data_IF_154243960500
#
_entry.id   IF_154243960500
#
_cell.length_a   1.000
_cell.length_b   1.000
_cell.length_c   1.000
_cell.angle_alpha   90.00
_cell.angle_beta   90.00
_cell.angle_gamma   90.00
#
_symmetry.space_group_name_H-M   'P 1'
#
loop_
_entity.id
_entity.type
_entity.pdbx_description
1 polymer ?
#
# COMPACT_ATOMS: atom_id res chain seq x y z
N UNK A 1 -0.46 9.34 -35.16
CA UNK A 1 -0.22 8.17 -33.59
C UNK A 1 -0.17 6.87 -34.43
N UNK A 2 1.08 6.18 -34.12
CA UNK A 2 1.31 5.04 -34.71
C UNK A 2 0.35 3.60 -34.59
N UNK A 3 -0.24 3.19 -35.58
CA UNK A 3 -1.75 2.09 -34.60
C UNK A 3 -0.93 1.05 -33.80
N UNK A 4 -0.04 1.17 -33.61
CA UNK A 4 1.00 -0.32 -32.15
C UNK A 4 1.12 0.84 -30.78
N UNK A 5 1.37 2.08 -31.18
CA UNK A 5 0.66 3.01 -29.93
C UNK A 5 -0.31 3.37 -29.16
N UNK A 6 -1.82 3.04 -30.17
CA UNK A 6 -3.06 3.14 -30.48
C UNK A 6 -3.25 2.30 -29.52
N UNK A 7 -3.09 0.59 -29.36
CA UNK A 7 -2.80 -0.31 -29.11
C UNK A 7 -2.66 -0.46 -27.53
N UNK A 8 -1.35 -0.21 -27.41
CA UNK A 8 -0.91 0.34 -25.94
C UNK A 8 -1.83 1.19 -25.09
N UNK A 9 -2.24 2.10 -25.41
CA UNK A 9 -3.17 3.40 -24.80
C UNK A 9 -4.72 2.54 -24.52
N UNK A 10 -5.34 1.70 -25.55
CA UNK A 10 -6.23 1.17 -25.56
C UNK A 10 -5.96 0.14 -24.36
N UNK A 11 -5.44 -0.61 -24.34
CA UNK A 11 -5.07 -1.81 -23.14
C UNK A 11 -4.62 -1.15 -22.07
N UNK A 12 -4.28 0.13 -22.04
CA UNK A 12 -3.87 1.08 -20.67
C UNK A 12 -4.99 1.77 -20.18
N UNK A 13 -6.12 1.95 -20.66
CA UNK A 13 -7.20 2.66 -21.08
C UNK A 13 -8.01 1.03 -20.35
N UNK A 14 -8.61 0.65 -21.14
CA UNK A 14 -9.59 -0.70 -20.82
C UNK A 14 -9.15 -1.62 -19.90
N UNK A 15 -7.94 -1.93 -19.61
CA UNK A 15 -7.44 -2.98 -18.60
C UNK A 15 -6.42 -2.68 -17.49
N UNK A 16 -5.53 -1.56 -17.89
CA UNK A 16 -4.68 -0.91 -16.62
C UNK A 16 -5.75 -0.12 -15.39
N UNK A 17 -5.87 1.13 -16.32
CA UNK A 17 -6.00 2.30 -15.56
C UNK A 17 -7.50 1.71 -14.67
N UNK A 18 -8.87 0.90 -14.70
CA UNK A 18 -9.91 0.67 -14.25
C UNK A 18 -9.51 -0.19 -12.72
N UNK A 19 -8.52 -0.87 -13.13
CA UNK A 19 -7.75 -1.55 -11.56
C UNK A 19 -5.94 -1.61 -10.90
N UNK A 20 -6.05 0.19 -10.85
CA UNK A 20 -5.17 0.85 -10.36
C UNK A 20 -5.39 1.53 -9.00
N UNK A 21 -6.18 1.24 -9.02
CA UNK A 21 -6.80 1.72 -7.95
C UNK A 21 -7.37 0.58 -6.76
N UNK A 22 -6.90 -0.02 -5.91
CA UNK A 22 -7.33 -1.44 -5.17
C UNK A 22 -8.44 -0.87 -4.35
N UNK A 23 -8.72 0.38 -4.14
CA UNK A 23 -10.36 0.50 -3.67
C UNK A 23 -11.30 0.76 -4.85
N UNK A 24 -10.95 1.21 -5.60
CA UNK A 24 -11.81 1.49 -6.65
C UNK A 24 -12.39 0.40 -7.33
N UNK A 25 -13.45 -0.48 -6.66
CA UNK A 25 -14.38 -1.90 -6.99
C UNK A 25 -15.17 -1.71 -8.24
N UNK A 26 -16.02 -0.38 -8.84
CA UNK A 26 -16.57 0.49 -9.25
C UNK A 26 -16.02 0.98 -10.44
N UNK A 27 -14.57 1.16 -10.46
CA UNK A 27 -13.88 1.81 -11.56
C UNK A 27 -14.45 3.10 -11.48
N UNK A 28 -14.78 4.03 -10.85
CA UNK A 28 -15.67 5.17 -11.40
C UNK A 28 -14.44 6.69 -11.00
N UNK A 29 -13.22 5.85 -10.37
CA UNK A 29 -11.73 6.94 -10.75
C UNK A 29 -11.19 7.18 -12.02
N UNK A 30 -11.41 8.55 -12.26
CA UNK A 30 -10.46 9.37 -14.03
C UNK A 30 -9.23 9.91 -13.17
N UNK A 31 -9.23 9.57 -12.25
CA UNK A 31 -7.70 9.55 -11.74
C UNK A 31 -6.50 9.60 -12.71
N UNK A 32 -5.92 8.08 -13.09
CA UNK A 32 -5.52 7.72 -14.36
C UNK A 32 -5.73 8.22 -15.64
N UNK A 33 -7.02 8.37 -15.91
CA UNK A 33 -7.41 8.68 -17.56
C UNK A 33 -7.29 9.39 -17.83
N UNK A 34 -7.64 10.91 -16.50
CA UNK A 34 -7.42 12.07 -17.08
C UNK A 34 -6.23 13.16 -16.56
N UNK A 35 -5.32 12.37 -15.61
CA UNK A 35 -4.31 12.93 -14.97
C UNK A 35 -2.92 12.14 -15.29
N UNK A 36 -2.71 10.93 -15.21
CA UNK A 36 -1.84 10.00 -15.91
C UNK A 36 -1.55 10.28 -17.60
N UNK A 37 -2.29 9.90 -18.34
CA UNK A 37 -2.37 10.02 -19.83
C UNK A 37 -2.58 11.29 -20.37
N UNK A 38 -2.81 12.43 -19.56
CA UNK A 38 -2.78 13.98 -20.13
C UNK A 38 -1.43 14.24 -19.85
N UNK A 39 -0.43 14.05 -18.79
CA UNK A 39 0.89 14.26 -18.59
C UNK A 39 1.59 12.72 -19.55
N UNK A 40 1.49 11.85 -19.93
CA UNK A 40 2.11 11.29 -20.77
C UNK A 40 1.63 11.87 -22.44
N UNK A 41 0.74 12.80 -22.26
CA UNK A 41 0.64 13.43 -23.90
C UNK A 41 1.51 14.86 -23.89
N UNK A 42 1.83 15.63 -22.52
CA UNK A 42 2.40 16.56 -23.29
C UNK A 42 4.35 16.36 -22.52
N UNK A 43 4.34 15.43 -22.67
CA UNK A 43 5.91 15.26 -22.55
C UNK A 43 6.24 13.41 -23.04
N UNK A 44 7.25 13.66 -24.31
CA UNK A 44 7.90 12.71 -24.73
C UNK A 44 8.71 11.62 -23.89
N UNK A 45 9.42 12.49 -22.91
CA UNK A 45 9.76 11.21 -21.76
C UNK A 45 8.97 10.55 -20.93
N UNK A 46 7.78 11.29 -20.84
CA UNK A 46 6.63 10.65 -20.18
C UNK A 46 5.82 9.59 -21.18
N UNK A 47 5.31 9.94 -21.96
CA UNK A 47 4.81 9.20 -23.25
C UNK A 47 5.70 7.61 -23.73
N UNK A 48 6.91 7.78 -23.45
CA UNK A 48 7.75 6.50 -23.77
C UNK A 48 7.81 5.88 -22.19
N UNK A 49 8.02 6.36 -21.31
CA UNK A 49 7.94 5.46 -20.37
C UNK A 49 6.90 4.63 -19.79
N UNK A 50 5.74 5.65 -20.11
CA UNK A 50 4.15 5.19 -19.74
C UNK A 50 3.43 3.84 -21.09
N UNK A 51 4.03 4.14 -22.08
CA UNK A 51 4.40 2.82 -23.00
C UNK A 51 4.90 1.52 -22.77
N UNK A 52 6.15 2.20 -21.99
CA UNK A 52 7.28 0.81 -21.92
C UNK A 52 6.64 0.54 -20.74
N UNK A 53 5.71 1.08 -19.52
CA UNK A 53 5.46 0.24 -18.59
C UNK A 53 3.76 -0.59 -18.84
N UNK A 54 2.94 -0.05 -20.11
CA UNK A 54 1.91 -0.39 -20.41
C UNK A 54 2.60 -1.68 -21.41
N UNK A 55 3.53 -1.84 -22.03
CA UNK A 55 4.06 -2.81 -22.82
C UNK A 55 4.81 -4.06 -22.10
N UNK A 56 5.21 -3.92 -20.84
CA UNK A 56 5.38 -4.49 -19.79
C UNK A 56 4.12 -5.48 -19.42
N UNK A 57 3.16 -5.40 -19.09
CA UNK A 57 1.62 -6.10 -19.26
C UNK A 57 1.50 -6.62 -20.08
N UNK A 58 1.48 -5.97 -21.01
CA UNK A 58 0.95 -6.97 -22.25
C UNK A 58 1.93 -7.69 -22.99
N UNK A 59 3.12 -8.21 -22.50
CA UNK A 59 4.31 -8.62 -22.69
C UNK A 59 3.79 -10.08 -21.37
N UNK A 60 3.75 -9.98 -19.87
CA UNK A 60 3.46 -10.59 -19.03
C UNK A 60 2.46 -11.33 -19.77
N UNK A 61 1.12 -11.12 -20.84
CA UNK A 61 0.05 -11.61 -21.23
C UNK A 61 0.37 -11.84 -22.54
N UNK A 62 1.45 -12.16 -23.21
CA UNK A 62 2.09 -12.95 -24.20
C UNK A 62 1.47 -11.92 -25.75
N UNK A 63 0.97 -10.77 -25.42
CA UNK A 63 0.73 -9.57 -26.28
C UNK A 63 1.53 -8.61 -27.02
N UNK A 64 2.88 -8.91 -26.58
CA UNK A 64 3.83 -7.71 -27.05
C UNK A 64 4.75 -8.71 -26.61
N UNK A 65 6.12 -8.52 -27.47
CA UNK A 65 7.64 -8.81 -27.17
C UNK A 65 8.40 -7.91 -26.01
N UNK A 66 9.10 -8.23 -25.46
CA UNK A 66 10.33 -7.89 -24.86
C UNK A 66 11.09 -6.53 -25.47
N UNK A 67 11.48 -6.55 -26.66
CA UNK A 67 11.65 -5.62 -27.93
C UNK A 67 11.27 -4.26 -27.44
N UNK A 68 9.93 -4.38 -27.79
CA UNK A 68 8.73 -3.17 -27.94
C UNK A 68 9.19 -2.37 -26.23
N UNK A 69 9.67 -2.91 -24.46
CA UNK A 69 9.79 -3.08 -23.74
C UNK A 69 10.91 -1.82 -23.62
N UNK A 70 12.17 -2.32 -24.32
CA UNK A 70 13.61 -2.37 -24.62
C UNK A 70 13.36 -1.27 -25.05
N UNK A 71 12.73 -0.67 -26.47
CA UNK A 71 12.55 -0.06 -27.60
C UNK A 71 12.10 1.43 -26.45
N UNK A 72 11.17 1.29 -25.60
CA UNK A 72 10.07 2.66 -25.06
C UNK A 72 10.91 3.04 -23.68
N UNK A 73 11.83 2.07 -23.56
CA UNK A 73 12.94 2.01 -22.09
C UNK A 73 14.14 3.29 -22.83
N UNK A 74 14.50 2.69 -23.57
CA UNK A 74 15.82 3.18 -24.48
C UNK A 74 15.44 5.43 -24.78
N UNK A 75 14.42 5.15 -25.50
CA UNK A 75 13.93 6.42 -26.00
C UNK A 75 13.54 7.84 -24.58
N UNK A 76 12.97 7.04 -23.64
CA UNK A 76 12.21 7.59 -22.26
C UNK A 76 13.80 8.10 -21.48
N UNK A 77 14.89 7.59 -21.45
CA UNK A 77 16.00 7.68 -20.59
C UNK A 77 16.59 8.62 -21.81
N UNK A 78 16.87 8.49 -23.17
CA UNK A 78 17.45 9.41 -23.75
C UNK A 78 16.25 11.35 -24.00
N UNK A 79 15.57 11.31 -23.53
CA UNK A 79 14.26 12.16 -23.50
C UNK A 79 14.52 12.95 -22.19
N UNK A 80 14.66 11.95 -20.77
CA UNK A 80 14.94 12.02 -19.33
C UNK A 80 16.41 12.65 -19.46
N UNK A 81 17.30 12.54 -20.43
CA UNK A 81 18.55 12.98 -20.10
C UNK A 81 18.97 14.19 -20.65
N UNK A 82 17.84 14.47 -21.87
CA UNK A 82 17.75 15.84 -22.47
C UNK A 82 16.95 17.05 -21.47
N UNK A 83 15.94 16.42 -21.04
CA UNK A 83 15.00 17.23 -19.68
C UNK A 83 16.25 18.06 -18.92
N UNK A 84 16.73 16.99 -18.29
CA UNK A 84 17.66 17.12 -17.07
C UNK A 84 18.37 18.26 -17.27
N UNK A 85 18.90 18.51 -18.67
CA UNK A 85 19.91 20.03 -18.86
C UNK A 85 19.26 20.77 -19.03
N UNK A 86 17.73 21.15 -19.23
CA UNK A 86 17.02 22.49 -19.00
C UNK A 86 16.15 22.40 -17.51
N UNK A 87 16.44 23.89 -16.85
CA UNK A 87 16.21 24.04 -15.83
C UNK A 87 14.67 24.01 -15.62
N UNK A 88 14.21 24.39 -16.68
CA UNK A 88 12.74 24.06 -16.80
C UNK A 88 12.12 22.92 -16.56
N UNK A 89 12.68 22.20 -17.63
CA UNK A 89 11.62 20.51 -17.50
C UNK A 89 12.53 19.39 -17.12
N UNK A 90 14.18 19.35 -15.86
CA UNK A 90 14.38 19.11 -15.35
C UNK A 90 13.65 18.61 -14.28
N UNK A 91 12.84 19.58 -13.31
CA UNK A 91 11.98 19.26 -12.01
C UNK A 91 10.47 19.42 -12.55
N UNK A 92 10.23 19.37 -14.37
CA UNK A 92 8.89 19.20 -14.33
C UNK A 92 7.86 17.88 -14.12
N UNK A 93 7.04 18.23 -13.71
CA UNK A 93 5.77 16.40 -13.43
C UNK A 93 5.73 16.07 -14.29
N UNK A 94 6.18 15.95 -15.87
CA UNK A 94 6.10 14.78 -16.47
C UNK A 94 7.25 14.34 -16.45
N UNK A 95 8.24 14.73 -16.16
CA UNK A 95 10.28 14.57 -16.14
C UNK A 95 10.03 13.67 -14.74
N UNK A 96 9.24 13.99 -14.02
CA UNK A 96 9.84 13.36 -12.53
C UNK A 96 8.62 11.86 -12.78
N UNK A 97 7.39 12.31 -13.35
CA UNK A 97 6.58 10.83 -14.24
C UNK A 97 7.41 10.01 -14.97
N UNK A 98 8.17 10.30 -15.68
CA UNK A 98 9.41 9.48 -16.54
C UNK A 98 9.94 8.86 -16.02
N UNK A 99 10.62 9.33 -14.42
CA UNK A 99 11.55 8.39 -14.15
C UNK A 99 10.91 7.51 -13.05
N UNK A 100 10.19 8.28 -12.61
CA UNK A 100 8.94 7.29 -11.82
C UNK A 100 8.59 6.22 -12.37
N UNK A 101 7.79 6.22 -13.60
CA UNK A 101 7.74 4.87 -14.34
C UNK A 101 8.94 3.96 -14.83
N UNK A 102 9.76 4.21 -15.47
CA UNK A 102 10.67 3.76 -15.11
C UNK A 102 11.30 3.12 -14.51
N UNK A 103 11.48 3.19 -13.09
CA UNK A 103 11.19 3.09 -11.64
C UNK A 103 10.80 1.50 -11.09
N UNK A 104 9.31 1.83 -11.97
CA UNK A 104 8.06 0.88 -11.61
C UNK A 104 8.59 0.06 -12.94
N UNK A 105 9.33 0.15 -14.03
CA UNK A 105 9.68 -1.06 -15.01
C UNK A 105 10.77 -1.82 -14.76
N UNK A 106 11.95 -1.24 -14.16
CA UNK A 106 12.93 -1.98 -13.88
C UNK A 106 12.37 -2.89 -12.51
N UNK A 107 11.45 -2.53 -11.75
CA UNK A 107 11.18 -3.30 -10.84
C UNK A 107 11.13 -4.45 -10.96
N UNK A 108 9.38 -4.52 -12.38
CA UNK A 108 9.03 -5.70 -12.66
C UNK A 108 10.07 -6.35 -14.13
N UNK A 109 11.13 -5.83 -14.68
CA UNK A 109 11.70 -6.63 -15.19
C UNK A 109 12.34 -7.80 -15.01
N UNK A 110 12.18 -8.41 -13.88
CA UNK A 110 12.81 -9.68 -13.24
C UNK A 110 11.97 -10.75 -13.22
N UNK A 111 11.21 -10.43 -13.73
CA UNK A 111 9.80 -11.53 -14.12
C UNK A 111 10.05 -11.89 -15.41
N UNK A 112 10.33 -11.44 -16.54
CA UNK A 112 11.28 -12.07 -17.15
C UNK A 112 12.20 -12.63 -17.66
N UNK A 113 13.15 -12.37 -16.92
CA UNK A 113 14.74 -13.31 -16.69
C UNK A 113 14.27 -14.63 -16.45
N UNK A 114 14.75 -15.50 -17.17
CA UNK A 114 14.38 -17.24 -17.01
C UNK A 114 16.12 -17.34 -16.56
N UNK A 115 15.69 -18.45 -15.80
CA UNK A 115 17.26 -18.98 -14.90
C UNK A 115 18.21 -18.21 -14.46
N UNK A 116 18.27 -17.71 -13.32
CA UNK A 116 19.19 -17.02 -12.76
C UNK A 116 20.68 -16.29 -13.31
N UNK A 117 20.23 -15.86 -14.16
CA UNK A 117 20.97 -14.85 -15.40
C UNK A 117 20.67 -13.16 -14.48
N UNK A 118 20.83 -12.91 -13.24
CA UNK A 118 21.32 -11.83 -12.70
C UNK A 118 22.12 -10.89 -13.54
N UNK A 119 21.36 -10.28 -14.62
CA UNK A 119 21.74 -8.99 -15.22
C UNK A 119 22.33 -7.41 -14.22
N UNK A 120 23.38 -8.11 -13.60
CA UNK A 120 23.67 -6.85 -12.20
C UNK A 120 23.74 -5.33 -12.70
N UNK A 121 23.22 -5.02 -14.18
CA UNK A 121 23.32 -3.51 -15.05
C UNK A 121 21.64 -3.33 -14.40
N UNK A 122 21.24 -4.82 -14.67
CA UNK A 122 19.13 -4.27 -14.20
C UNK A 122 19.02 -3.57 -12.67
N UNK A 123 20.12 -4.42 -11.59
CA UNK A 123 20.00 -3.75 -10.24
C UNK A 123 20.08 -2.14 -10.22
N UNK A 124 21.10 -2.60 -11.33
CA UNK A 124 22.20 -0.71 -10.98
C UNK A 124 21.09 0.43 -11.82
N UNK A 125 20.36 -0.25 -12.36
CA UNK A 125 19.34 0.82 -13.44
C UNK A 125 18.04 1.18 -12.30
N UNK A 126 17.84 0.29 -11.60
CA UNK A 126 16.35 0.46 -10.65
C UNK A 126 17.32 1.61 -9.51
N UNK A 127 18.71 1.58 -8.77
CA UNK A 127 18.80 2.27 -8.00
C UNK A 127 19.39 3.41 -8.42
N UNK A 128 19.31 3.92 -9.75
CA UNK A 128 19.96 5.13 -10.70
C UNK A 128 18.55 5.97 -10.96
N UNK A 129 17.33 5.56 -11.17
CA UNK A 129 16.24 5.81 -11.11
C UNK A 129 15.65 6.03 -9.80
N UNK A 130 15.76 5.21 -8.70
CA UNK A 130 15.52 5.74 -7.26
C UNK A 130 15.79 6.93 -6.70
N UNK A 131 17.30 6.64 -7.19
CA UNK A 131 17.85 7.84 -6.47
C UNK A 131 17.81 9.09 -7.11
N UNK A 132 17.82 9.04 -8.41
CA UNK A 132 17.41 10.48 -9.40
C UNK A 132 15.70 10.95 -9.15
N UNK A 133 14.76 9.69 -8.64
CA UNK A 133 13.77 10.40 -8.11
C UNK A 133 13.68 11.07 -6.91
N UNK A 134 14.71 10.48 -6.21
CA UNK A 134 14.21 11.06 -4.32
C UNK A 134 15.48 12.23 -4.47
N UNK A 135 16.14 12.28 -5.19
CA UNK A 135 17.12 14.13 -5.90
C UNK A 135 15.90 15.03 -6.62
N UNK A 136 14.97 14.46 -7.45
CA UNK A 136 14.20 15.15 -7.93
C UNK A 136 12.86 16.21 -7.04
N UNK A 137 12.41 14.94 -6.35
CA UNK A 137 11.47 15.33 -5.35
C UNK A 137 12.09 15.94 -4.28
N UNK A 138 13.06 15.77 -3.63
CA UNK A 138 14.29 16.95 -2.46
C UNK A 138 14.10 18.52 -3.60
N UNK A 139 14.65 17.83 -4.61
CA UNK A 139 14.76 19.44 -5.31
C UNK A 139 13.72 20.17 -5.18
N UNK A 140 12.50 19.69 -5.77
CA UNK A 140 11.24 20.32 -5.46
C UNK A 140 10.52 20.73 -4.34
N UNK A 141 11.39 20.09 -3.19
CA UNK A 141 10.49 21.16 -2.03
C UNK A 141 10.30 19.39 -1.13
N UNK A 142 9.70 18.63 -2.19
CA UNK A 142 9.38 17.18 -1.28
C UNK A 142 7.94 16.53 -1.83
N UNK A 143 7.65 15.92 -2.00
CA UNK A 143 6.17 15.16 -2.71
C UNK A 143 5.53 15.63 -2.53
N UNK A 144 5.02 16.66 -1.56
CA UNK A 144 3.83 17.65 -1.05
C UNK A 144 3.83 18.37 -2.66
N UNK A 145 4.75 19.05 -3.26
CA UNK A 145 5.11 20.19 -4.24
C UNK A 145 4.55 19.66 -5.48
N UNK A 146 4.01 18.67 -6.03
CA UNK A 146 3.29 18.20 -7.01
C UNK A 146 2.00 18.18 -6.43
N UNK A 147 1.77 19.43 -6.00
CA UNK A 147 0.33 19.11 -5.45
C UNK A 147 -0.73 19.78 -6.70
N UNK A 148 -0.31 19.85 -7.77
CA UNK A 148 -0.85 20.31 -9.25
C UNK A 148 -1.15 19.04 -9.83
N UNK A 149 -0.39 18.12 -9.54
CA UNK A 149 -0.58 16.65 -10.59
C UNK A 149 -0.65 15.67 -9.26
N UNK A 150 -2.14 15.60 -8.82
CA UNK A 150 -2.35 14.33 -7.81
C UNK A 150 -2.37 13.30 -8.19
N UNK A 151 -2.34 12.65 -9.08
CA UNK A 151 -2.27 11.59 -9.58
C UNK A 151 -0.98 11.22 -9.71
N UNK A 152 0.35 11.77 -9.86
CA UNK A 152 1.32 11.48 -9.65
C UNK A 152 1.77 11.15 -8.43
N UNK A 153 1.71 12.55 -7.64
CA UNK A 153 1.83 12.66 -5.92
C UNK A 153 1.03 10.89 -5.44
N UNK A 154 0.02 10.50 -5.85
CA UNK A 154 -0.83 9.71 -5.36
C UNK A 154 0.19 8.01 -5.41
N UNK A 155 0.54 7.98 -6.92
CA UNK A 155 1.67 6.67 -7.38
C UNK A 155 2.55 7.03 -6.55
N UNK A 156 3.08 8.05 -6.50
CA UNK A 156 4.65 7.62 -5.79
C UNK A 156 4.56 7.71 -4.26
N UNK A 157 3.31 7.92 -3.53
CA UNK A 157 2.79 7.75 -2.45
C UNK A 157 3.05 6.28 -1.85
N UNK A 158 1.41 5.58 -2.94
CA UNK A 158 1.80 4.07 -2.99
C UNK A 158 2.40 3.44 -3.25
N UNK A 159 3.28 3.87 -3.93
CA UNK A 159 4.95 2.92 -4.27
C UNK A 159 5.61 3.25 -3.10
N UNK A 160 5.96 4.23 -2.59
CA UNK A 160 6.78 4.23 -1.84
C UNK A 160 6.46 3.94 -0.15
N UNK A 161 5.24 3.91 -0.01
CA UNK A 161 4.78 3.02 1.01
C UNK A 161 4.60 1.39 0.88
N UNK A 162 4.43 0.78 -0.22
CA UNK A 162 4.51 -0.45 -0.71
C UNK A 162 5.93 -0.82 -0.30
N UNK A 163 6.77 -0.20 -0.72
CA UNK A 163 8.39 -0.70 -0.61
C UNK A 163 8.85 -0.48 0.96
N UNK A 164 8.09 0.60 1.38
CA UNK A 164 8.74 0.75 3.07
C UNK A 164 8.02 -0.65 3.82
N UNK A 165 6.33 -0.85 3.33
CA UNK A 165 5.96 -2.53 4.09
C UNK A 165 7.07 -3.58 3.59
N UNK A 166 7.08 -3.58 2.25
CA UNK A 166 8.11 -4.85 2.19
C UNK A 166 9.11 -5.19 2.60
N UNK A 167 10.05 -3.80 3.03
CA UNK A 167 11.75 -3.93 3.13
C UNK A 167 11.65 -3.53 4.89
N UNK A 168 10.03 -3.12 5.68
CA UNK A 168 10.38 -2.32 6.99
C UNK A 168 11.54 -1.33 7.26
N UNK A 169 11.81 -0.63 5.94
CA UNK A 169 13.03 0.37 5.68
C UNK A 169 12.02 2.00 5.89
N UNK A 170 12.43 2.80 5.99
CA UNK A 170 11.68 4.44 5.96
C UNK A 170 11.35 4.25 4.74
N UNK A 171 10.30 4.72 3.91
CA UNK A 171 9.83 5.65 2.97
C UNK A 171 10.37 6.48 2.37
N UNK A 172 10.86 6.18 0.86
CA UNK A 172 11.86 7.16 0.40
C UNK A 172 11.32 8.88 0.40
N UNK A 173 10.23 8.71 0.11
CA UNK A 173 9.39 10.30 0.38
C UNK A 173 9.41 10.50 1.61
N UNK A 174 9.50 11.44 2.69
CA UNK A 174 9.37 11.77 4.11
C UNK A 174 7.84 12.92 4.22
N UNK A 175 7.15 12.20 4.55
CA UNK A 175 6.05 13.21 4.94
C UNK A 175 6.33 14.50 6.00
N UNK A 176 5.94 15.64 5.77
CA UNK A 176 5.47 16.38 6.92
C UNK A 176 4.67 15.85 7.94
N UNK A 177 5.31 16.39 9.29
CA UNK A 177 4.56 15.69 10.56
C UNK A 177 2.97 15.64 10.23
N UNK A 178 2.39 16.61 9.93
CA UNK A 178 1.51 17.57 10.33
C UNK A 178 -0.01 16.43 8.50
N UNK A 179 1.06 16.19 8.05
CA UNK A 179 0.36 15.87 6.91
C UNK A 179 -0.90 14.77 6.73
N UNK A 180 -0.25 13.61 7.89
CA UNK A 180 -1.71 12.71 7.88
C UNK A 180 -3.02 13.30 8.85
N UNK A 181 -2.52 14.38 9.68
CA UNK A 181 -3.93 15.11 10.29
C UNK A 181 -4.69 16.08 8.92
N UNK A 182 -3.92 16.33 8.50
CA UNK A 182 -4.64 17.60 7.43
C UNK A 182 -5.15 16.75 6.39
N UNK A 183 -4.61 15.71 6.23
CA UNK A 183 -5.58 14.63 5.19
C UNK A 183 -6.47 13.91 5.33
N UNK A 184 -6.23 13.03 7.03
CA UNK A 184 -7.60 12.32 7.58
C UNK A 184 -8.84 13.50 7.70
N UNK A 185 -8.43 14.76 8.00
CA UNK A 185 -9.57 15.69 8.00
C UNK A 185 -10.46 15.87 6.55
N UNK A 186 -9.85 15.84 5.66
CA UNK A 186 -10.25 16.24 4.30
C UNK A 186 -11.07 14.95 3.92
N UNK A 187 -10.24 13.70 4.13
CA UNK A 187 -11.04 12.80 3.21
C UNK A 187 -12.07 11.80 4.22
N UNK A 188 -12.23 12.20 5.40
CA UNK A 188 -13.01 11.66 6.76
C UNK A 188 -14.20 12.97 6.38
N UNK A 189 -15.46 13.12 6.26
CA UNK A 189 -15.81 14.18 6.36
C UNK A 189 -16.46 14.72 7.89
N UNK A 190 -16.59 15.92 8.21
CA UNK A 190 -17.09 16.20 9.40
C UNK A 190 -18.23 15.17 10.15
N UNK A 191 -18.84 14.06 9.39
CA UNK A 191 -19.42 13.09 9.87
C UNK A 191 -18.71 12.17 10.88
N UNK A 192 -17.36 11.79 10.45
CA UNK A 192 -16.54 11.18 10.72
C UNK A 192 -15.93 11.21 11.73
N UNK A 193 -14.96 12.58 12.06
CA UNK A 193 -14.81 13.37 13.38
C UNK A 193 -15.85 13.20 14.43
N UNK A 194 -17.22 12.79 14.30
CA UNK A 194 -17.85 13.11 15.28
C UNK A 194 -18.21 11.31 16.21
N UNK A 195 -17.59 10.53 15.51
CA UNK A 195 -17.40 9.28 16.23
C UNK A 195 -16.81 9.05 17.56
N UNK A 196 -17.46 7.94 18.58
CA UNK A 196 -16.57 8.44 19.89
C UNK A 196 -14.98 7.30 19.43
N UNK A 197 -14.43 7.19 20.48
CA UNK A 197 -12.95 6.36 20.34
C UNK A 197 -13.39 5.03 20.13
N UNK A 198 -12.92 4.80 18.98
CA UNK A 198 -12.91 3.28 18.21
C UNK A 198 -12.49 2.23 19.69
N UNK A 199 -13.45 0.99 19.98
CA UNK A 199 -13.10 0.14 21.02
C UNK A 199 -11.53 -0.68 21.07
N UNK A 200 -11.08 -0.74 20.09
CA UNK A 200 -9.83 -1.08 19.86
C UNK A 200 -8.78 -0.12 20.50
N UNK A 201 -8.90 1.39 20.63
CA UNK A 201 -8.25 2.61 20.70
C UNK A 201 -8.25 2.78 22.29
N UNK A 202 -9.60 2.22 22.72
CA UNK A 202 -9.87 2.10 24.51
C UNK A 202 -8.72 0.52 24.70
N UNK A 203 -8.87 -0.31 24.40
CA UNK A 203 -7.98 -1.73 24.49
C UNK A 203 -6.84 -1.31 24.59
N UNK A 204 -6.03 -0.97 23.46
CA UNK A 204 -4.10 -0.26 23.54
C UNK A 204 -4.28 0.66 24.28
N UNK A 205 -5.44 1.63 24.98
CA UNK A 205 -5.31 2.57 25.97
C UNK A 205 -5.37 1.84 27.13
N UNK A 206 -5.60 0.30 27.62
CA UNK A 206 -6.08 -0.29 28.71
C UNK A 206 -4.65 -1.13 28.94
N UNK A 207 -4.40 -1.41 27.97
CA UNK A 207 -2.81 -2.24 27.96
C UNK A 207 -2.09 -1.00 27.99
N UNK A 208 -1.99 0.23 28.36
CA UNK A 208 -1.05 1.09 28.34
C UNK A 208 -0.06 1.23 27.33
N UNK A 209 -0.79 0.74 26.05
CA UNK A 209 0.13 1.00 24.69
C UNK A 209 0.61 2.45 24.57
N UNK A 210 1.99 2.39 23.73
CA UNK A 210 2.22 3.95 23.82
C UNK A 210 1.18 4.86 22.69
N UNK A 211 0.93 6.37 23.41
CA UNK A 211 -0.10 7.24 22.53
C UNK A 211 -0.20 7.13 21.31
N UNK A 212 1.17 7.08 20.18
CA UNK A 212 1.02 7.59 19.11
C UNK A 212 0.10 6.26 18.51
N UNK A 213 0.59 4.75 18.65
CA UNK A 213 -0.23 3.95 18.40
C UNK A 213 -1.89 4.11 18.42
N UNK A 214 -1.90 4.00 20.22
CA UNK A 214 -3.76 4.70 20.12
C UNK A 214 -3.95 5.44 19.33
N UNK A 215 -3.43 6.49 19.47
CA UNK A 215 -3.90 7.02 18.04
C UNK A 215 -4.48 6.96 16.77
N UNK A 216 -3.28 6.15 16.04
CA UNK A 216 -3.44 5.70 15.10
C UNK A 216 -4.74 4.40 14.89
N UNK A 217 -4.86 4.01 15.83
CA UNK A 217 -5.98 2.98 16.26
C UNK A 217 -6.79 3.88 16.28
N UNK A 218 -7.52 4.72 17.00
CA UNK A 218 -8.67 5.56 16.24
C UNK A 218 -8.57 5.87 15.41
N UNK A 219 -7.86 6.40 14.38
CA UNK A 219 -7.98 6.80 12.72
C UNK A 219 -8.22 5.67 12.11
N UNK A 220 -7.56 4.53 12.19
CA UNK A 220 -8.11 3.27 11.94
C UNK A 220 -9.24 2.86 11.75
N UNK A 221 -9.47 3.28 13.10
CA UNK A 221 -11.13 2.66 14.13
C UNK A 221 -12.10 3.55 12.20
N UNK A 222 -11.80 4.91 12.26
CA UNK A 222 -12.57 5.81 11.86
C UNK A 222 -12.32 5.49 10.20
N UNK A 223 -11.24 5.31 9.61
CA UNK A 223 -10.83 4.74 8.19
C UNK A 223 -11.89 3.79 7.67
N UNK A 224 -12.10 2.31 8.61
CA UNK A 224 -12.30 0.79 8.57
C UNK A 224 -14.25 1.68 8.70
N UNK A 225 -14.43 2.45 9.22
CA UNK A 225 -16.27 2.81 8.89
C UNK A 225 -16.08 3.55 7.99
N UNK A 226 -15.34 4.04 7.13
CA UNK A 226 -15.76 5.16 6.46
C UNK A 226 -15.54 4.09 4.63
N UNK A 227 -14.75 3.05 5.08
CA UNK A 227 -14.84 2.23 4.46
C UNK A 227 -16.17 0.98 3.75
N UNK A 228 -16.48 0.58 4.91
CA UNK A 228 -17.39 0.18 5.19
C UNK A 228 -18.45 0.70 4.83
N UNK A 229 -18.40 2.18 4.54
CA UNK A 229 -20.17 3.13 3.78
C UNK A 229 -19.25 2.93 2.80
N UNK A 230 -18.54 2.79 1.75
CA UNK A 230 -18.07 2.87 0.96
C UNK A 230 -17.85 1.48 0.03
N UNK A 231 -18.10 0.90 0.80
CA UNK A 231 -18.41 -0.45 0.19
C UNK A 231 -19.73 -1.20 0.27
N UNK A 232 -20.85 -0.58 1.25
CA UNK A 232 -21.59 -0.90 1.12
C UNK A 232 -22.70 0.33 0.42
N UNK A 233 -22.76 1.07 0.17
CA UNK A 233 -23.10 2.15 -0.53
C UNK A 233 -23.13 2.11 -2.05
N UNK A 234 -23.69 1.78 -2.69
CA UNK A 234 -23.80 2.34 -4.27
C UNK A 234 -23.51 3.55 -5.01
N UNK A 235 -23.95 4.20 -3.94
CA UNK A 235 -23.65 5.63 -4.36
C UNK A 235 -22.78 6.63 -3.70
N UNK A 236 -22.22 6.10 -2.93
CA UNK A 236 -21.31 6.97 -1.81
C UNK A 236 -20.55 8.07 -2.76
N UNK A 237 -20.30 9.38 -2.01
CA UNK A 237 -19.26 10.28 -2.40
C UNK A 237 -18.29 10.39 -2.23
N UNK A 238 -17.81 9.19 -1.40
CA UNK A 238 -16.21 8.93 -0.97
C UNK A 238 -15.13 8.70 -2.46
N UNK A 239 -13.99 9.31 -2.55
CA UNK A 239 -12.99 9.14 -3.69
C UNK A 239 -12.15 7.46 -3.36
N UNK A 240 -11.78 6.75 -4.25
CA UNK A 240 -11.31 5.97 -3.64
C UNK A 240 -10.01 5.91 -3.82
N UNK A 241 -9.33 6.98 -4.36
CA UNK A 241 -8.02 7.52 -4.33
C UNK A 241 -7.65 7.99 -3.16
N UNK A 242 -8.58 9.02 -2.92
CA UNK A 242 -8.57 9.68 -1.57
C UNK A 242 -8.22 8.88 -0.10
N UNK A 243 -9.39 7.63 -0.22
CA UNK A 243 -9.28 6.43 0.26
C UNK A 243 -8.22 5.43 0.16
N UNK A 244 -7.16 5.39 -0.55
CA UNK A 244 -6.18 4.68 -0.99
C UNK A 244 -4.97 5.60 -0.12
N UNK A 245 -4.71 6.73 -0.25
CA UNK A 245 -4.26 7.84 0.10
C UNK A 245 -4.37 8.15 1.22
N UNK A 246 -5.64 7.62 2.23
CA UNK A 246 -5.16 8.00 3.50
C UNK A 246 -4.86 6.18 4.15
N UNK A 247 -5.26 5.10 3.58
CA UNK A 247 -4.61 3.78 3.86
C UNK A 247 -2.93 4.24 4.02
N UNK A 248 -2.29 4.49 2.85
CA UNK A 248 -1.04 4.76 2.95
C UNK A 248 -0.78 5.43 4.14
N UNK A 249 -1.10 7.01 4.43
CA UNK A 249 -0.83 7.82 5.15
C UNK A 249 -0.36 6.85 6.79
N UNK A 250 -2.20 5.97 7.15
CA UNK A 250 -1.90 5.38 8.05
C UNK A 250 -0.44 4.03 8.44
N UNK A 251 -0.41 3.14 7.43
CA UNK A 251 0.67 2.98 7.09
C UNK A 251 2.02 3.45 7.27
N UNK A 252 2.31 4.47 7.07
CA UNK A 252 3.75 5.25 7.21
C UNK A 252 3.62 5.84 8.36
N UNK A 253 2.69 6.27 9.11
CA UNK A 253 2.62 6.14 10.48
C UNK A 253 2.49 4.94 11.40
N UNK A 254 2.35 3.83 11.32
CA UNK A 254 2.71 2.76 11.74
C UNK A 254 4.43 2.53 11.88
N UNK A 255 4.71 2.31 10.32
CA UNK A 255 6.06 2.66 10.00
C UNK A 255 7.10 2.99 10.78
N UNK A 256 6.95 4.22 10.51
CA UNK A 256 7.84 5.60 11.41
C UNK A 256 8.13 4.90 13.03
N UNK A 257 6.41 4.75 13.43
CA UNK A 257 6.36 3.99 15.43
C UNK A 257 7.56 2.46 15.24
N UNK A 258 7.63 1.95 14.06
CA UNK A 258 8.28 0.49 14.35
C UNK A 258 9.90 0.75 14.08
N UNK A 259 10.21 1.63 13.34
CA UNK A 259 11.59 2.68 13.38
C UNK A 259 12.51 3.15 14.88
N UNK A 260 11.47 3.35 15.35
CA UNK A 260 11.79 3.58 16.83
C UNK A 260 12.36 2.55 17.65
N UNK A 261 13.30 3.32 18.59
CA UNK A 261 14.44 2.67 19.09
C UNK A 261 13.75 2.17 20.27
N UNK A 262 14.07 0.88 20.58
CA UNK A 262 13.66 0.09 22.40
C UNK A 262 12.37 0.39 22.09
N UNK A 263 11.32 -0.36 21.29
CA UNK A 263 9.66 -0.74 21.30
C UNK A 263 9.58 -2.04 22.43
N UNK A 264 8.59 -1.42 23.61
CA UNK A 264 7.63 -2.86 24.17
C UNK A 264 7.57 -3.42 22.87
N UNK A 265 7.87 -4.94 23.47
CA UNK A 265 7.05 -5.93 22.77
C UNK A 265 5.50 -6.18 22.42
N UNK A 266 4.74 -5.85 23.44
CA UNK A 266 3.80 -5.51 22.97
C UNK A 266 3.21 -4.09 21.98
N UNK A 267 4.01 -3.23 22.27
CA UNK A 267 3.62 -2.18 21.01
C UNK A 267 3.91 -2.25 19.94
N UNK A 268 5.10 -3.08 19.65
CA UNK A 268 5.50 -3.77 18.00
C UNK A 268 4.62 -4.60 17.57
N UNK A 269 4.21 -5.30 18.83
CA UNK A 269 2.75 -6.69 18.21
C UNK A 269 1.95 -5.70 17.91
N UNK A 270 1.49 -4.85 18.25
CA UNK A 270 -0.04 -3.89 18.10
C UNK A 270 0.09 -3.04 16.76
N UNK A 271 1.61 -2.77 16.65
CA UNK A 271 1.90 -1.72 15.38
C UNK A 271 2.16 -2.36 14.45
N UNK A 272 2.37 -3.90 14.27
CA UNK A 272 2.83 -4.54 13.36
C UNK A 272 1.07 -4.68 12.53
N UNK A 273 0.24 -5.38 13.58
CA UNK A 273 -0.96 -5.93 13.39
C UNK A 273 -2.12 -4.97 12.90
N UNK A 274 -2.15 -3.56 13.33
CA UNK A 274 -2.26 -2.42 12.78
C UNK A 274 -2.35 -2.30 11.51
N UNK A 275 -1.06 -2.82 11.05
CA UNK A 275 -0.38 -2.18 9.53
C UNK A 275 -0.60 -3.55 8.77
N UNK A 276 -0.46 -4.75 9.13
CA UNK A 276 -0.82 -5.76 8.64
C UNK A 276 -2.52 -5.64 7.84
N UNK A 277 -3.69 -5.25 9.11
CA UNK A 277 -4.25 -5.05 8.69
C UNK A 277 -4.62 -3.94 7.93
N UNK A 278 -4.37 -2.84 7.86
CA UNK A 278 -4.94 -1.76 7.22
C UNK A 278 -3.95 -1.92 5.53
N UNK A 279 -3.22 -2.20 5.31
CA UNK A 279 -2.85 -3.09 4.31
C UNK A 279 -3.61 -4.01 3.37
N UNK A 280 -4.59 -4.81 3.90
CA UNK A 280 -5.56 -5.80 3.83
C UNK A 280 -6.53 -5.52 3.41
N UNK A 281 -7.38 -4.49 4.60
CA UNK A 281 -8.88 -3.96 4.06
C UNK A 281 -8.37 -2.73 2.96
N UNK A 282 -7.24 -2.31 2.24
CA UNK A 282 -6.65 -1.68 1.45
C UNK A 282 -6.54 -2.15 0.35
N UNK A 283 -6.50 -3.27 0.26
CA UNK A 283 -6.25 -4.38 -1.00
C UNK A 283 -7.45 -5.03 -1.65
N UNK A 284 -8.44 -4.69 -2.18
CA UNK A 284 -9.85 -5.64 -2.71
C UNK A 284 -9.56 -6.89 -3.70
N UNK A 285 -8.41 -6.56 -4.56
CA UNK A 285 -8.34 -7.81 -5.17
C UNK A 285 -7.58 -8.61 -4.85
N UNK A 286 -7.60 -9.96 -5.43
CA UNK A 286 -7.19 -11.39 -5.70
C UNK A 286 -5.87 -10.92 -5.93
N UNK A 287 -4.87 -10.05 -5.33
CA UNK A 287 -3.39 -10.48 -5.84
C UNK A 287 -2.81 -11.28 -4.93
N UNK A 288 -2.44 -12.59 -5.06
CA UNK A 288 -1.92 -13.77 -4.94
C UNK A 288 -0.77 -13.00 -3.99
N UNK A 289 -0.75 -13.49 -2.60
CA UNK A 289 -0.36 -13.20 -1.73
C UNK A 289 1.50 -12.74 -1.51
N UNK A 290 1.62 -11.31 -1.86
CA UNK A 290 3.12 -10.78 -2.21
C UNK A 290 3.99 -11.48 -1.14
N UNK A 291 5.18 -12.06 -1.58
CA UNK A 291 6.50 -12.05 -0.88
C UNK A 291 6.52 -11.03 0.59
N UNK A 292 6.41 -10.03 0.14
CA UNK A 292 6.29 -8.97 0.98
C UNK A 292 5.50 -8.71 1.96
N UNK A 293 4.33 -9.83 1.80
CA UNK A 293 3.24 -9.81 3.03
C UNK A 293 3.92 -10.67 3.97
N UNK A 294 4.92 -11.54 3.40
CA UNK A 294 5.07 -13.10 4.46
C UNK A 294 6.22 -12.63 5.48
N UNK A 295 6.93 -11.35 4.82
CA UNK A 295 8.48 -10.51 6.32
C UNK A 295 7.22 -9.93 7.16
N UNK A 296 6.34 -9.75 7.10
CA UNK A 296 5.20 -9.20 7.89
C UNK A 296 4.68 -9.71 8.72
N UNK A 297 3.98 -10.78 8.32
CA UNK A 297 3.47 -11.61 8.76
C UNK A 297 5.02 -12.95 10.19
N UNK A 298 6.28 -13.23 9.59
CA UNK A 298 7.09 -13.38 10.21
C UNK A 298 7.66 -12.92 11.29
N UNK A 299 7.67 -11.58 11.16
CA UNK A 299 8.01 -10.54 12.22
C UNK A 299 7.10 -10.32 13.09
N UNK A 300 5.64 -10.43 12.65
CA UNK A 300 4.17 -10.20 13.83
C UNK A 300 4.35 -11.82 14.84
N UNK A 301 4.88 -12.72 14.54
CA UNK A 301 5.29 -14.05 15.05
C UNK A 301 6.18 -13.81 15.80
N UNK A 302 7.49 -13.13 15.69
CA UNK A 302 8.58 -12.76 16.31
C UNK A 302 8.45 -11.78 17.61
N UNK A 303 7.03 -11.14 17.15
CA UNK A 303 7.05 -9.93 18.39
C UNK A 303 5.99 -9.96 19.46
N UNK A 304 5.19 -11.67 18.97
CA UNK A 304 4.08 -12.16 19.65
C UNK A 304 4.78 -13.00 21.22
N UNK A 305 5.65 -14.06 20.25
CA UNK A 305 6.25 -14.77 21.09
C UNK A 305 7.81 -13.71 22.29
N UNK A 306 7.57 -12.71 22.03
CA UNK A 306 8.19 -11.96 22.96
C UNK A 306 7.29 -11.36 24.31
N UNK A 307 6.51 -11.57 24.07
CA UNK A 307 4.79 -11.15 25.10
C UNK A 307 4.60 -12.32 25.49
N UNK A 308 4.09 -12.11 27.19
CA UNK A 308 3.74 -12.66 27.90
C UNK A 308 2.21 -12.69 27.69
N UNK A 309 1.77 -14.19 28.65
CA UNK A 309 0.07 -13.63 29.09
C UNK A 309 -0.19 -12.35 29.66
N UNK A 310 0.80 -12.25 30.43
CA UNK A 310 0.59 -11.41 31.28
C UNK A 310 -0.03 -9.72 30.89
N UNK A 311 0.97 -9.42 29.83
CA UNK A 311 1.12 -8.51 28.81
C UNK A 311 -0.55 -7.95 28.35
N UNK A 312 -1.28 -9.19 28.11
CA UNK A 312 -2.31 -9.14 27.30
C UNK A 312 -3.92 -9.33 28.49
N UNK A 313 -3.79 -9.36 29.55
CA UNK A 313 -4.52 -9.82 30.80
C UNK A 313 -5.73 -8.77 30.50
N UNK A 314 -5.79 -7.84 30.33
CA UNK A 314 -6.68 -6.66 30.72
C UNK A 314 -6.91 -6.44 29.42
N UNK A 315 -6.67 -7.26 28.18
CA UNK A 315 -7.35 -7.17 27.03
C UNK A 315 -7.26 -8.33 26.17
N UNK A 316 -7.60 -9.70 26.81
CA UNK A 316 -7.50 -10.72 25.86
C UNK A 316 -8.12 -11.53 24.36
N UNK A 317 -9.40 -10.32 24.21
CA UNK A 317 -9.87 -10.03 22.88
C UNK A 317 -9.03 -9.50 21.91
N UNK A 318 -8.06 -8.49 22.11
CA UNK A 318 -7.16 -7.89 21.58
C UNK A 318 -5.74 -9.07 21.24
N UNK A 319 -5.32 -10.11 22.08
CA UNK A 319 -4.71 -10.82 21.42
C UNK A 319 -5.45 -11.76 20.61
N UNK A 320 -6.75 -12.13 20.65
CA UNK A 320 -7.25 -12.92 19.89
C UNK A 320 -7.83 -12.38 18.88
N UNK A 321 -7.81 -11.04 18.59
CA UNK A 321 -7.64 -10.38 17.03
C UNK A 321 -6.50 -9.98 16.30
N UNK A 322 -5.07 -10.21 17.04
CA UNK A 322 -3.95 -10.15 16.58
C UNK A 322 -3.31 -11.40 15.82
N UNK A 323 -3.86 -13.11 16.90
CA UNK A 323 -3.66 -14.24 16.28
C UNK A 323 -4.79 -14.43 15.10
N UNK A 324 -5.81 -14.07 14.95
CA UNK A 324 -6.52 -14.07 13.58
C UNK A 324 -6.49 -13.38 12.49
N UNK A 325 -6.33 -12.04 12.75
CA UNK A 325 -5.17 -11.34 11.75
C UNK A 325 -4.30 -11.71 11.09
N UNK A 326 -3.55 -12.45 11.75
CA UNK A 326 -2.32 -13.46 11.46
C UNK A 326 -2.38 -14.22 11.10
N UNK A 327 -3.35 -15.35 11.45
CA UNK A 327 -3.95 -16.55 10.58
C UNK A 327 -4.25 -16.10 9.56
N UNK A 328 -5.29 -15.47 9.26
CA UNK A 328 -6.30 -14.85 7.80
C UNK A 328 -4.58 -14.60 6.96
N UNK A 329 -3.77 -14.01 7.40
CA UNK A 329 -2.41 -12.98 6.71
C UNK A 329 -1.67 -14.30 6.51
N UNK A 330 -1.33 -14.91 7.17
CA UNK A 330 -0.52 -16.21 6.89
C UNK A 330 -0.59 -17.51 5.97
N UNK A 331 -1.91 -17.20 5.27
CA UNK A 331 -2.58 -18.24 4.46
C UNK A 331 -1.20 -17.95 3.08
N UNK A 332 -1.04 -19.29 2.93
CA UNK A 332 0.14 -19.51 2.11
C UNK A 332 2.06 -19.19 2.41
N UNK A 333 1.59 -18.77 3.36
CA UNK A 333 3.15 -19.04 4.42
C UNK A 333 3.61 -20.01 5.54
N UNK A 334 4.83 -20.21 5.56
CA UNK A 334 5.37 -21.37 6.59
C UNK A 334 4.81 -20.78 8.07
N UNK A 335 4.22 -19.49 8.44
CA UNK A 335 4.30 -19.60 9.51
C UNK A 335 2.32 -19.50 9.99
N UNK A 336 1.79 -19.59 8.89
CA UNK A 336 0.76 -20.21 9.12
C UNK A 336 -0.29 -21.18 10.04
N UNK A 337 0.86 -22.52 9.98
CA UNK A 337 0.17 -23.57 10.65
C UNK A 337 0.14 -22.98 12.14
N UNK A 338 1.38 -21.84 12.56
CA UNK A 338 1.83 -21.52 13.64
C UNK A 338 0.48 -20.86 14.31
N UNK A 339 -0.14 -19.69 13.31
CA UNK A 339 -1.05 -19.08 13.43
C UNK A 339 -2.28 -19.97 13.98
N UNK A 340 -2.74 -20.80 13.24
CA UNK A 340 -3.67 -21.73 13.15
C UNK A 340 -3.85 -22.48 14.45
N UNK A 341 -2.61 -22.80 15.03
CA UNK A 341 -2.23 -23.20 16.26
C UNK A 341 -2.53 -22.51 17.98
N UNK A 342 -2.00 -21.17 17.71
CA UNK A 342 -2.37 -20.13 18.53
C UNK A 342 -3.80 -19.81 18.67
N UNK A 343 -4.56 -19.25 17.44
CA UNK A 343 -5.74 -19.15 17.43
C UNK A 343 -6.80 -20.20 18.37
N UNK A 344 -6.40 -21.70 18.27
CA UNK A 344 -7.11 -22.49 18.55
C UNK A 344 -7.14 -22.93 20.09
N UNK A 345 -5.23 -22.43 20.78
CA UNK A 345 -5.20 -22.61 21.97
C UNK A 345 -5.97 -21.65 22.39
N UNK A 346 -5.65 -20.26 21.82
CA UNK A 346 -6.80 -18.60 22.45
C UNK A 346 -8.60 -19.21 22.37
N UNK A 347 -8.83 -19.97 21.13
CA UNK A 347 -10.35 -20.00 21.59
C UNK A 347 -10.59 -20.97 22.65
N UNK A 348 -9.43 -22.29 23.11
CA UNK A 348 -9.70 -23.01 24.16
C UNK A 348 -9.84 -22.42 25.91
N UNK A 349 -8.77 -21.42 25.32
CA UNK A 349 -8.74 -20.61 26.93
C UNK A 349 -9.84 -19.92 27.18
N UNK A 350 -10.34 -19.35 26.11
CA UNK A 350 -11.47 -18.23 26.50
C UNK A 350 -13.03 -18.61 25.87
N UNK A 351 -12.98 -20.49 25.77
CA UNK A 351 -14.57 -20.83 25.79
C UNK A 351 -15.23 -20.32 24.51
N UNK A 352 -14.80 -20.07 23.57
CA UNK A 352 -15.07 -19.84 22.30
C UNK A 352 -15.52 -20.92 21.68
N UNK A 353 -16.69 -21.30 21.27
CA UNK A 353 -17.13 -22.44 20.86
C UNK A 353 -17.90 -23.06 19.70
N UNK A 354 -17.58 -21.57 18.97
CA UNK A 354 -18.22 -21.26 17.49
C UNK A 354 -17.60 -20.06 16.94
N UNK A 355 -17.84 -20.35 15.48
CA UNK A 355 -17.25 -19.43 14.74
C UNK A 355 -18.37 -18.13 14.51
N UNK A 356 -19.67 -18.05 15.14
CA UNK A 356 -19.97 -16.92 14.82
C UNK A 356 -19.30 -15.53 16.66
N UNK A 357 -19.37 -16.47 17.57
CA UNK A 357 -18.73 -16.20 18.49
C UNK A 357 -17.77 -15.50 18.37
N UNK A 358 -16.72 -16.09 17.99
CA UNK A 358 -15.28 -15.47 17.22
C UNK A 358 -15.40 -14.49 16.69
N UNK A 359 -16.19 -14.44 15.60
CA UNK A 359 -16.53 -13.05 15.08
C UNK A 359 -16.87 -11.48 15.85
N UNK A 360 -18.16 -12.28 16.39
CA UNK A 360 -18.68 -11.37 17.52
C UNK A 360 -17.40 -10.89 18.17
N UNK A 361 -16.65 -11.78 18.70
CA UNK A 361 -15.77 -10.91 19.19
C UNK A 361 -14.42 -10.00 18.74
N UNK A 362 -14.29 -10.87 17.19
CA UNK A 362 -13.22 -9.85 16.37
C UNK A 362 -13.93 -8.57 15.75
N UNK A 363 -14.90 -8.72 16.02
CA UNK A 363 -16.06 -7.18 15.33
C UNK A 363 -15.82 -6.02 16.53
N UNK A 364 -15.86 -6.84 17.79
CA UNK A 364 -15.53 -5.83 19.11
C UNK A 364 -14.36 -4.95 18.65
N UNK A 365 -13.14 -5.07 17.87
CA UNK A 365 -11.90 -4.67 17.61
C UNK A 365 -12.00 -3.50 16.33
N UNK A 366 -11.57 -4.35 15.32
CA UNK A 366 -11.46 -4.05 13.51
C UNK A 366 -11.52 -4.92 12.80
N UNK A 367 -12.76 -4.78 12.56
CA UNK A 367 -13.04 -5.83 11.38
C UNK A 367 -13.82 -5.10 9.96
N UNK A 368 -13.61 -5.39 8.78
CA UNK A 368 -14.45 -5.04 7.90
C UNK A 368 -15.08 -6.25 6.90
N UNK A 369 -16.31 -6.55 6.97
CA UNK A 369 -16.94 -7.71 6.71
C UNK A 369 -16.53 -7.90 4.97
N UNK A 370 -16.23 -7.06 4.21
CA UNK A 370 -16.07 -7.01 2.84
C UNK A 370 -14.81 -7.60 2.25
N UNK A 371 -13.85 -7.41 3.00
CA UNK A 371 -12.40 -7.88 3.14
C UNK A 371 -12.40 -9.04 3.65
N UNK A 372 -12.77 -9.60 4.86
CA UNK A 372 -12.26 -10.02 5.82
C UNK A 372 -13.28 -11.17 5.71
N UNK A 373 -14.06 -11.14 5.84
CA UNK A 373 -15.39 -12.59 5.85
C UNK A 373 -15.35 -13.37 4.22
N UNK A 374 -14.61 -12.70 2.71
CA UNK A 374 -14.78 -13.57 1.80
C UNK A 374 -13.55 -14.79 1.89
N UNK A 375 -12.18 -14.73 3.00
CA UNK A 375 -11.42 -15.71 3.29
C UNK A 375 -12.09 -16.94 4.21
N UNK A 376 -12.35 -18.09 3.38
CA UNK A 376 -12.83 -19.46 4.20
C UNK A 376 -11.88 -19.54 5.13
N UNK A 377 -12.61 -19.99 6.28
CA UNK A 377 -11.03 -20.45 7.71
C UNK A 377 -11.45 -22.03 7.04
N UNK A 378 -10.03 -22.97 6.74
CA UNK A 378 -10.06 -23.92 6.28
C UNK A 378 -9.17 -24.98 7.06
#
# INVERSE_FOLDING_TARGET
MDSKNAEVIDHFLSVISPNSIPLDIRHQSDLLRSGWLTLAFSSRAFMHSFLCGTAVHMCMLGRRSYYDIMYHRAQAIAEIRANISNPELALDDANIGAVFGLLCVEESLPLFQKNGEHDEDSSSQRLTHLSGLKRMLELRGGLHALSTNKCLQALILWHSTAHAIASFYPPYTPLPDNYGTLTSATVLSDKLISQPLGTIALFCRLLRVNEDVVNIAADLSRYTSALDSWFEEDDSSLDPAALQNHANILNRRLLRHLTKESLRPLDETLCISLLIFTFRISETGYRSFDPLHFTAIKRLQQAIIRTSSDDWYESPGLLLWVLVIGAICAQGSSESSWFVYQVSVACAEYDINSYDELVSRLQQCLWSAFTMDSIPFS
#
